data_IF_582403386199
#
_entry.id   IF_582403386199
#
_cell.length_a   1.000
_cell.length_b   1.000
_cell.length_c   1.000
_cell.angle_alpha   90.00
_cell.angle_beta   90.00
_cell.angle_gamma   90.00
#
_symmetry.space_group_name_H-M   'P 1'
#
loop_
_entity.id
_entity.type
_entity.pdbx_description
1 polymer ?
#
# COMPACT_ATOMS: atom_id res chain seq x y z
N UNK A 1 -25.15 -9.61 -23.96
CA UNK A 1 -24.78 -8.96 -22.69
C UNK A 1 -25.85 -8.19 -22.16
N UNK A 2 -26.09 -8.35 -21.06
CA UNK A 2 -27.42 -7.81 -19.97
C UNK A 2 -27.60 -6.70 -19.83
N UNK A 3 -28.33 -6.12 -19.97
CA UNK A 3 -28.55 -4.42 -20.05
C UNK A 3 -27.76 -3.41 -19.07
N UNK A 4 -27.30 -4.54 -17.94
CA UNK A 4 -26.89 -4.25 -16.73
C UNK A 4 -25.39 -4.08 -17.33
N UNK A 5 -24.43 -4.95 -17.62
CA UNK A 5 -23.40 -5.21 -18.24
C UNK A 5 -22.78 -3.50 -19.20
N UNK A 6 -23.83 -3.29 -20.00
CA UNK A 6 -24.03 -2.20 -20.81
C UNK A 6 -23.73 -0.76 -19.64
N UNK A 7 -24.56 -0.93 -18.67
CA UNK A 7 -24.45 0.09 -17.85
C UNK A 7 -23.25 0.61 -17.09
N UNK A 8 -22.66 -0.89 -16.30
CA UNK A 8 -21.43 -0.56 -15.86
C UNK A 8 -20.48 0.10 -16.91
N UNK A 9 -20.57 -0.40 -18.29
CA UNK A 9 -19.58 -0.20 -19.00
C UNK A 9 -19.51 1.48 -19.78
N UNK A 10 -20.53 1.93 -19.03
CA UNK A 10 -20.96 3.37 -19.29
C UNK A 10 -20.08 4.61 -18.69
N UNK A 11 -19.67 4.22 -16.95
CA UNK A 11 -19.27 5.14 -16.28
C UNK A 11 -17.39 4.50 -16.63
N UNK A 12 -17.34 3.56 -17.61
CA UNK A 12 -15.63 3.02 -17.92
C UNK A 12 -15.40 4.48 -19.19
N UNK A 13 -16.10 4.87 -20.10
CA UNK A 13 -16.24 6.01 -21.09
C UNK A 13 -16.14 7.49 -20.95
N UNK A 14 -16.30 7.65 -19.02
CA UNK A 14 -15.81 8.78 -17.95
C UNK A 14 -15.10 8.95 -17.80
N UNK A 15 -13.82 7.89 -18.45
CA UNK A 15 -12.18 7.87 -17.95
C UNK A 15 -12.13 9.33 -18.26
N UNK A 16 -11.72 10.25 -18.04
CA UNK A 16 -11.51 11.51 -17.62
C UNK A 16 -10.27 12.05 -18.54
N UNK A 17 -10.66 12.35 -19.84
CA UNK A 17 -9.95 12.02 -21.26
C UNK A 17 -8.54 13.08 -20.58
N UNK A 18 -8.70 14.03 -20.08
CA UNK A 18 -7.69 14.96 -19.43
C UNK A 18 -6.66 14.32 -18.44
N UNK A 19 -7.11 13.11 -17.41
CA UNK A 19 -6.41 12.66 -16.38
C UNK A 19 -6.48 11.70 -16.91
N UNK A 20 -4.84 11.40 -17.54
CA UNK A 20 -3.79 10.25 -17.72
C UNK A 20 -4.19 9.18 -16.99
N UNK A 21 -4.73 9.15 -15.58
CA UNK A 21 -4.63 8.31 -14.68
C UNK A 21 -3.56 8.65 -13.04
N UNK A 22 -3.41 10.07 -13.14
CA UNK A 22 -2.67 10.84 -11.78
C UNK A 22 -3.04 10.28 -10.79
N UNK A 23 -2.34 9.83 -9.86
CA UNK A 23 -2.10 9.39 -8.50
C UNK A 23 -2.70 10.61 -8.03
N UNK A 24 -4.10 10.47 -7.46
CA UNK A 24 -5.24 10.93 -6.31
C UNK A 24 -4.85 11.55 -5.26
N UNK A 25 -3.72 10.73 -4.79
CA UNK A 25 -2.92 11.39 -3.29
C UNK A 25 -1.93 12.21 -3.42
N UNK A 26 -0.79 12.33 -4.73
CA UNK A 26 -0.07 13.30 -4.27
C UNK A 26 -0.06 14.06 -6.00
N UNK A 27 -0.81 13.79 -6.72
CA UNK A 27 -0.87 14.19 -8.23
C UNK A 27 0.47 14.76 -8.70
N UNK A 28 1.15 13.58 -8.92
CA UNK A 28 2.44 14.95 -8.84
C UNK A 28 3.19 13.50 -10.25
N UNK A 29 2.59 11.90 -10.69
CA UNK A 29 2.66 11.29 -11.74
C UNK A 29 1.71 10.16 -11.71
N UNK A 30 1.74 9.38 -12.68
CA UNK A 30 0.42 8.44 -13.36
C UNK A 30 0.84 7.26 -11.89
N UNK A 31 -0.70 7.26 -12.19
CA UNK A 31 -0.79 5.64 -10.88
C UNK A 31 -0.77 4.69 -11.56
N UNK A 32 1.07 4.23 -12.06
CA UNK A 32 1.08 2.90 -12.27
C UNK A 32 0.99 1.52 -10.80
N UNK A 33 1.28 0.42 -11.14
CA UNK A 33 1.49 -0.62 -9.81
C UNK A 33 2.46 -0.49 -8.99
N UNK A 34 3.52 0.48 -9.49
CA UNK A 34 4.83 0.71 -8.55
C UNK A 34 4.77 2.26 -7.70
N UNK A 35 3.83 3.04 -8.59
CA UNK A 35 3.36 4.28 -7.70
C UNK A 35 2.17 3.67 -7.11
N UNK A 36 1.46 3.10 -7.31
CA UNK A 36 0.60 2.76 -6.54
C UNK A 36 0.28 2.06 -5.03
N UNK A 37 1.73 1.26 -5.10
CA UNK A 37 2.34 0.56 -4.11
C UNK A 37 3.30 1.37 -3.40
N UNK A 38 4.04 1.64 -4.37
CA UNK A 38 5.56 2.28 -3.56
C UNK A 38 5.99 3.57 -3.48
N UNK A 39 5.89 4.47 -4.79
CA UNK A 39 6.57 5.47 -5.62
C UNK A 39 5.64 6.60 -5.37
N UNK A 40 4.94 6.89 -4.81
CA UNK A 40 4.01 7.72 -4.01
C UNK A 40 4.71 8.14 -3.13
N UNK A 41 4.80 9.67 -2.82
CA UNK A 41 5.56 10.28 -2.21
C UNK A 41 5.00 9.68 -0.37
N UNK A 42 3.57 9.31 -0.44
CA UNK A 42 3.05 9.48 0.94
C UNK A 42 3.07 8.15 1.22
N UNK A 43 3.32 7.14 0.33
CA UNK A 43 3.34 5.47 0.26
C UNK A 43 4.77 5.29 0.92
N UNK A 44 5.81 6.31 0.28
CA UNK A 44 7.17 5.99 0.63
C UNK A 44 7.74 6.30 1.63
N UNK A 45 7.05 7.59 2.13
CA UNK A 45 7.13 7.91 3.58
C UNK A 45 6.38 6.91 4.93
N UNK A 46 5.35 6.03 4.54
CA UNK A 46 4.38 5.33 5.22
C UNK A 46 5.45 3.97 5.27
N UNK A 47 5.70 3.62 4.38
CA UNK A 47 7.07 2.42 3.80
C UNK A 47 8.05 2.86 4.43
N UNK A 48 9.22 3.47 4.74
CA UNK A 48 9.99 4.08 5.93
C UNK A 48 9.43 3.37 7.19
N UNK A 49 8.63 4.17 7.74
CA UNK A 49 8.72 4.07 8.96
C UNK A 49 8.02 2.49 9.20
N UNK A 50 7.20 2.23 8.40
CA UNK A 50 6.68 0.87 8.55
C UNK A 50 8.06 -0.43 8.18
N UNK A 51 9.03 -0.54 7.83
CA UNK A 51 10.00 -1.17 8.01
C UNK A 51 10.62 -0.92 9.06
N UNK A 52 10.92 0.40 9.76
CA UNK A 52 11.29 0.68 10.50
C UNK A 52 10.97 0.52 12.00
N UNK A 53 9.56 0.21 12.04
CA UNK A 53 8.92 -0.22 13.25
C UNK A 53 8.58 -1.97 13.16
N UNK A 54 8.86 -2.28 12.02
CA UNK A 54 8.59 -3.50 12.04
C UNK A 54 9.93 -4.74 11.73
N UNK A 55 11.02 -4.06 11.92
CA UNK A 55 12.71 -4.16 12.16
C UNK A 55 12.89 -5.17 10.86
N UNK A 56 12.31 -4.81 9.72
CA UNK A 56 12.24 -6.40 8.45
C UNK A 56 13.72 -5.84 8.27
N UNK A 57 14.56 -6.75 7.71
CA UNK A 57 15.98 -6.47 7.35
C UNK A 57 15.58 -6.16 5.58
N UNK A 58 14.99 -5.67 4.97
CA UNK A 58 14.89 -5.02 3.59
C UNK A 58 14.88 -3.40 4.10
N UNK A 59 15.72 -3.00 2.67
CA UNK A 59 16.27 -1.32 2.60
C UNK A 59 14.52 -1.13 1.87
N UNK A 60 14.63 0.17 1.94
CA UNK A 60 13.64 0.78 0.72
C UNK A 60 13.60 0.78 -0.63
N UNK A 61 14.79 0.91 -0.97
CA UNK A 61 15.31 0.79 -2.51
C UNK A 61 15.05 -0.63 -2.99
N UNK A 62 15.51 -1.55 -1.92
CA UNK A 62 14.75 -2.67 -2.52
C UNK A 62 13.42 -3.45 -2.26
N UNK A 63 12.35 -2.81 -1.98
CA UNK A 63 10.89 -3.03 -1.69
C UNK A 63 10.59 -4.20 -3.66
N UNK A 64 10.65 -2.83 -3.78
CA UNK A 64 9.88 -2.80 -5.74
C UNK A 64 10.53 -4.66 -5.63
N UNK A 65 11.38 -4.52 -5.86
CA UNK A 65 12.01 -5.65 -6.07
C UNK A 65 12.24 -7.06 -5.56
N UNK A 66 11.68 -7.07 -4.11
CA UNK A 66 11.41 -7.98 -3.74
C UNK A 66 10.02 -8.01 -3.42
N UNK A 67 9.05 -7.52 -3.66
CA UNK A 67 7.63 -7.66 -3.64
C UNK A 67 7.15 -8.08 -5.40
N UNK A 68 8.16 -8.27 -6.18
CA UNK A 68 7.58 -8.46 -7.28
C UNK A 68 8.80 -9.78 -8.17
N UNK A 69 9.38 -9.94 -7.12
CA UNK A 69 9.92 -11.79 -6.59
C UNK A 69 11.32 -11.69 -7.64
N UNK A 70 12.46 -10.39 -7.95
CA UNK A 70 13.33 -9.99 -8.57
C UNK A 70 14.54 -10.46 -7.79
N UNK A 71 13.91 -10.28 -6.56
CA UNK A 71 14.88 -10.74 -5.17
C UNK A 71 14.63 -11.80 -4.44
N UNK A 72 15.29 -12.20 -3.84
CA UNK A 72 15.20 -13.44 -2.51
C UNK A 72 14.66 -12.94 -1.62
N UNK A 73 13.78 -13.30 -1.03
CA UNK A 73 13.43 -12.80 0.45
C UNK A 73 12.91 -14.12 1.40
N UNK A 74 12.79 -14.03 2.62
CA UNK A 74 12.52 -15.33 3.66
C UNK A 74 10.53 -15.20 3.52
N UNK A 75 10.30 -16.54 3.76
CA UNK A 75 8.44 -16.25 4.10
C UNK A 75 8.15 -15.32 4.97
N UNK A 76 8.71 -15.09 6.15
CA UNK A 76 8.66 -13.89 7.05
C UNK A 76 8.60 -12.88 6.33
N UNK A 77 10.18 -12.37 5.67
CA UNK A 77 9.90 -11.20 5.31
C UNK A 77 8.45 -10.72 4.22
N UNK A 78 8.45 -11.99 3.86
CA UNK A 78 7.00 -11.69 2.02
C UNK A 78 5.62 -11.20 2.78
N UNK A 79 5.30 -12.90 4.22
CA UNK A 79 4.81 -12.33 4.93
C UNK A 79 4.12 -10.85 5.70
N UNK A 80 5.17 -10.33 5.78
CA UNK A 80 5.28 -8.65 6.45
C UNK A 80 5.35 -8.00 5.59
N UNK A 81 6.35 -7.98 4.46
CA UNK A 81 6.13 -6.72 3.14
C UNK A 81 4.22 -6.99 2.61
N UNK A 82 3.54 -8.08 2.31
CA UNK A 82 2.27 -8.53 2.66
C UNK A 82 1.54 -7.43 3.26
N UNK A 83 1.91 -7.53 4.65
CA UNK A 83 0.97 -6.72 5.67
C UNK A 83 0.82 -5.29 5.09
N UNK A 84 1.89 -4.72 5.05
CA UNK A 84 2.62 -3.57 4.50
C UNK A 84 1.51 -3.07 3.64
N UNK A 85 1.89 -3.71 2.33
CA UNK A 85 1.02 -3.69 1.30
C UNK A 85 -0.85 -3.75 1.39
N UNK A 86 -1.40 -4.59 1.73
CA UNK A 86 -2.98 -4.63 2.41
C UNK A 86 -3.08 -3.72 3.08
N UNK A 87 -2.38 -2.58 3.98
CA UNK A 87 -2.69 -1.72 4.41
C UNK A 87 -2.50 -0.48 3.56
N UNK A 88 -1.56 -0.43 2.61
CA UNK A 88 -1.60 0.39 1.78
C UNK A 88 -2.76 0.42 0.43
N UNK A 89 -3.38 -0.82 0.16
CA UNK A 89 -4.67 -1.17 -0.44
C UNK A 89 -6.07 -0.18 0.16
N UNK A 90 -5.62 -0.90 1.69
CA UNK A 90 -6.72 -0.36 2.02
C UNK A 90 -7.22 1.00 2.90
N UNK A 91 -5.65 1.42 2.54
CA UNK A 91 -5.87 3.49 3.21
C UNK A 91 -5.95 3.96 1.91
N UNK A 92 -5.52 3.76 0.99
CA UNK A 92 -5.33 4.39 -0.45
C UNK A 92 -6.77 4.44 -1.00
N UNK A 93 -7.38 3.10 -1.27
CA UNK A 93 -9.15 3.14 -1.79
C UNK A 93 -9.82 4.15 -0.36
N UNK A 94 -9.47 3.67 0.77
CA UNK A 94 -10.36 4.83 1.52
C UNK A 94 -10.39 6.11 1.20
N UNK A 95 -9.18 6.74 0.59
CA UNK A 95 -8.68 8.22 0.74
C UNK A 95 -9.73 8.18 -0.90
N UNK A 96 -9.25 7.32 -1.76
CA UNK A 96 -9.52 7.58 -3.16
C UNK A 96 -11.08 7.74 -3.18
N UNK A 97 -11.69 6.84 -2.66
CA UNK A 97 -13.06 7.09 -2.64
C UNK A 97 -13.83 7.84 -2.08
N UNK A 98 -13.34 8.19 -0.67
CA UNK A 98 -14.08 8.72 0.14
C UNK A 98 -13.49 10.36 -0.08
N UNK A 99 -12.78 10.64 -0.51
CA UNK A 99 -11.86 11.93 -1.12
C UNK A 99 -11.50 12.32 0.25
N UNK A 100 -10.45 11.72 1.01
CA UNK A 100 -9.95 12.27 2.26
C UNK A 100 -8.39 11.93 2.32
N UNK A 101 -7.98 13.11 2.80
CA UNK A 101 -6.68 13.05 2.76
C UNK A 101 -5.98 11.69 3.38
N UNK A 102 -4.48 11.76 2.62
CA UNK A 102 -4.13 10.74 3.24
C UNK A 102 -3.52 10.78 4.75
N UNK A 103 -3.17 9.92 5.54
CA UNK A 103 -2.63 10.19 6.91
C UNK A 103 -1.58 8.73 7.77
N UNK A 104 -0.69 9.43 7.75
CA UNK A 104 0.44 8.15 8.10
C UNK A 104 0.31 7.73 9.33
N UNK A 105 0.31 8.52 10.30
CA UNK A 105 -0.65 7.96 11.60
C UNK A 105 -1.48 7.19 11.39
N UNK A 106 -2.82 7.17 10.69
CA UNK A 106 -3.66 6.17 10.77
C UNK A 106 -3.25 5.12 9.88
N UNK A 107 -3.04 4.64 8.41
CA UNK A 107 -1.77 4.07 7.97
C UNK A 107 -1.30 3.07 9.21
N UNK A 108 -0.58 3.88 9.90
CA UNK A 108 0.77 3.07 11.03
C UNK A 108 -0.43 2.08 12.44
N UNK A 109 -1.46 2.97 12.61
CA UNK A 109 -1.82 2.12 13.62
C UNK A 109 -3.00 0.83 12.90
N UNK A 110 -3.30 0.85 11.98
CA UNK A 110 -3.93 -0.06 10.82
C UNK A 110 -2.88 -1.03 10.85
N UNK A 111 -1.98 -0.95 10.46
CA UNK A 111 -0.38 -1.87 10.88
C UNK A 111 -0.64 -2.74 11.82
N UNK A 112 -0.32 -1.85 13.19
CA UNK A 112 -0.39 -2.21 14.08
C UNK A 112 -1.81 -3.24 14.60
N UNK A 113 -2.76 -2.94 14.10
CA UNK A 113 -3.71 -3.99 14.29
C UNK A 113 -4.15 -5.48 13.50
N UNK A 114 -3.43 -5.22 12.17
CA UNK A 114 -3.02 -6.30 11.21
C UNK A 114 -1.99 -7.33 11.93
N UNK A 115 -1.06 -6.74 12.36
CA UNK A 115 -0.32 -7.58 13.00
C UNK A 115 -1.21 -8.32 14.20
N UNK A 116 -1.20 -7.39 15.36
CA UNK A 116 -2.09 -7.72 16.43
C UNK A 116 -3.13 -8.57 15.90
N UNK A 117 -3.78 -8.41 14.95
CA UNK A 117 -4.86 -9.72 14.94
C UNK A 117 -4.05 -11.04 14.35
N UNK A 118 -2.81 -11.23 14.07
CA UNK A 118 -2.29 -12.37 13.85
C UNK A 118 -0.84 -12.66 15.17
N UNK A 119 -1.50 -12.21 16.12
CA UNK A 119 -0.73 -12.54 17.37
C UNK A 119 0.34 -12.18 17.24
N UNK A 120 0.75 -11.60 16.65
CA UNK A 120 2.27 -10.52 16.68
C UNK A 120 1.77 -9.12 17.70
N UNK A 121 2.90 -9.04 18.58
CA UNK A 121 3.09 -8.07 19.84
C UNK A 121 3.81 -7.38 19.79
N UNK A 122 3.92 -6.00 19.69
CA UNK A 122 5.19 -5.24 19.61
C UNK A 122 5.76 -5.17 20.89
N UNK A 123 5.47 -5.48 21.93
CA UNK A 123 6.69 -6.23 23.06
C UNK A 123 7.05 -6.84 22.75
N UNK A 124 7.14 -8.20 22.14
CA UNK A 124 7.90 -9.05 21.81
C UNK A 124 9.19 -8.81 20.79
N UNK A 125 9.39 -7.72 20.78
CA UNK A 125 10.03 -7.05 19.75
C UNK A 125 11.77 -6.63 20.99
N UNK A 126 11.23 -6.34 22.07
CA UNK A 126 11.94 -6.15 22.85
C UNK A 126 12.67 -7.02 24.31
N UNK A 127 12.34 -8.63 23.29
CA UNK A 127 12.92 -9.08 23.97
C UNK A 127 13.33 -10.66 23.11
N UNK A 128 14.05 -10.00 21.74
CA UNK A 128 14.77 -10.87 20.91
C UNK A 128 16.29 -11.16 21.65
N UNK A 129 16.77 -12.22 22.10
CA UNK A 129 18.39 -12.31 22.62
C UNK A 129 19.25 -11.61 21.61
#
# INVERSE_FOLDING_TARGET
>A
MSPSDQESLRHLKDLDIDNPGYCLLCNQAIEDPAHLILQCIHKTHFWRVALKITKVDIKLEDVWDTITFQSKATQDQLTLLGDIILVIWQHHWMCTINKIPWNTTHTIRRLRRVRWNKGIHFEDFHNAP
#
